data_IF_136944818385
#
_entry.id   IF_136944818385
#
_cell.length_a   1.000
_cell.length_b   1.000
_cell.length_c   1.000
_cell.angle_alpha   90.00
_cell.angle_beta   90.00
_cell.angle_gamma   90.00
#
_symmetry.space_group_name_H-M   'P 1'
#
loop_
_entity.id
_entity.type
_entity.pdbx_description
1 polymer ?
#
# COMPACT_ATOMS: atom_id res chain seq x y z
N UNK A 1 -11.54 -14.93 10.35
CA UNK A 1 -11.07 -14.45 8.19
C UNK A 1 -11.36 -13.53 8.19
N UNK A 2 -10.90 -12.46 7.37
CA UNK A 2 -11.42 -11.47 6.91
C UNK A 2 -11.41 -11.23 5.82
N UNK A 3 -12.83 -11.38 4.85
CA UNK A 3 -12.77 -11.14 3.29
C UNK A 3 -12.44 -10.16 2.43
N UNK A 4 -11.91 -9.99 1.70
CA UNK A 4 -11.03 -9.27 0.65
C UNK A 4 -11.91 -8.13 0.23
N UNK A 5 -11.60 -6.74 0.56
CA UNK A 5 -12.38 -5.31 0.41
C UNK A 5 -11.57 -4.61 -1.15
N UNK A 6 -12.35 -3.79 -1.23
CA UNK A 6 -11.96 -2.84 -2.51
C UNK A 6 -11.26 -2.09 -2.04
N UNK A 7 -10.53 -1.48 -2.86
CA UNK A 7 -9.39 -0.31 -2.91
C UNK A 7 -10.04 0.99 -2.17
N UNK A 8 -11.32 0.91 -2.73
CA UNK A 8 -12.34 2.09 -2.27
C UNK A 8 -12.04 2.38 -0.44
N UNK A 9 -11.87 1.15 0.00
CA UNK A 9 -12.19 0.98 1.45
C UNK A 9 -11.20 1.56 2.14
N UNK A 10 -9.98 1.32 1.33
CA UNK A 10 -8.10 1.76 1.76
C UNK A 10 -8.52 3.24 2.52
N UNK A 11 -7.97 3.23 3.74
CA UNK A 11 -8.10 4.75 4.58
C UNK A 11 -6.72 4.91 5.08
N UNK A 12 -6.49 5.88 4.87
CA UNK A 12 -4.84 6.39 5.62
C UNK A 12 -4.89 5.85 6.90
N UNK A 13 -3.16 5.82 7.32
CA UNK A 13 -3.31 4.95 8.07
C UNK A 13 -3.02 3.33 8.18
N UNK A 14 -4.30 2.57 7.53
CA UNK A 14 -4.15 0.99 7.38
C UNK A 14 -2.58 0.49 7.26
N UNK A 15 -2.33 -0.91 7.87
CA UNK A 15 -1.17 -1.22 8.02
C UNK A 15 -0.75 -2.08 6.69
N UNK A 16 0.52 -1.94 6.78
CA UNK A 16 1.06 -2.47 5.13
C UNK A 16 1.95 -3.67 5.77
N UNK A 17 1.88 -4.92 5.06
CA UNK A 17 2.26 -5.70 4.88
C UNK A 17 3.18 -6.38 3.47
N UNK A 18 4.65 -6.96 3.94
CA UNK A 18 5.37 -7.18 2.92
C UNK A 18 4.81 -8.71 2.46
N UNK A 19 5.05 -9.24 1.17
CA UNK A 19 5.20 -10.51 0.90
C UNK A 19 5.19 -11.58 2.00
N UNK A 20 6.17 -11.22 2.93
CA UNK A 20 6.22 -12.52 3.95
C UNK A 20 5.71 -12.58 5.19
N UNK A 21 4.47 -11.36 5.50
CA UNK A 21 3.82 -10.61 6.13
C UNK A 21 4.03 -9.84 6.87
N UNK A 22 5.45 -9.66 6.90
CA UNK A 22 5.86 -8.14 8.42
C UNK A 22 5.55 -7.24 7.38
N UNK A 23 5.73 -6.06 8.94
CA UNK A 23 4.79 -4.62 8.80
C UNK A 23 5.91 -3.96 8.28
N UNK A 24 5.58 -3.34 7.27
CA UNK A 24 6.72 -2.90 6.04
C UNK A 24 6.02 -1.22 6.72
N UNK A 25 4.71 -0.88 7.25
CA UNK A 25 4.64 0.96 7.21
C UNK A 25 3.31 0.78 7.46
N UNK A 26 2.70 1.98 6.96
CA UNK A 26 1.08 2.30 6.90
C UNK A 26 0.88 3.44 5.49
N UNK A 27 -0.40 3.13 5.09
CA UNK A 27 -1.12 3.67 4.24
C UNK A 27 -1.16 5.35 4.34
N UNK A 28 -0.68 5.81 3.25
CA UNK A 28 -0.86 7.39 3.54
C UNK A 28 -1.68 7.96 2.85
N UNK A 29 -1.75 7.53 1.97
CA UNK A 29 -2.55 8.07 0.87
C UNK A 29 -2.82 6.75 -0.37
N UNK A 30 -3.98 7.09 -0.64
CA UNK A 30 -4.83 5.94 -2.25
C UNK A 30 -4.41 7.07 -2.92
N UNK A 31 -3.97 6.57 -4.06
CA UNK A 31 -4.03 7.26 -5.25
C UNK A 31 -4.24 6.79 -6.19
N UNK A 32 -5.71 7.66 -6.60
CA UNK A 32 -6.53 6.50 -7.99
C UNK A 32 -6.77 8.06 -8.28
N UNK A 33 -7.87 7.97 -10.14
CA UNK A 33 -8.60 8.55 -10.57
C UNK A 33 -9.80 8.42 -10.63
N UNK A 34 -10.55 8.95 -9.40
CA UNK A 34 -12.15 9.21 -9.43
C UNK A 34 -12.93 9.19 -10.51
N UNK A 35 -12.42 9.81 -11.54
CA UNK A 35 -13.17 10.21 -12.40
C UNK A 35 -13.48 8.95 -13.25
N UNK A 36 -12.15 8.35 -13.27
CA UNK A 36 -12.35 7.29 -14.12
C UNK A 36 -12.36 5.56 -13.60
N UNK A 37 -12.57 5.69 -11.73
CA UNK A 37 -12.63 4.48 -11.29
C UNK A 37 -11.45 3.34 -11.48
N UNK A 38 -10.39 4.15 -11.66
CA UNK A 38 -9.06 3.61 -11.40
C UNK A 38 -8.06 3.68 -10.57
N UNK A 39 -7.74 2.50 -10.02
CA UNK A 39 -6.78 2.52 -8.92
C UNK A 39 -5.26 2.41 -9.36
N UNK A 40 -4.33 3.39 -9.18
CA UNK A 40 -3.58 3.85 -9.48
C UNK A 40 -2.17 3.12 -8.50
N UNK A 41 -2.15 3.37 -7.03
CA UNK A 41 -1.56 2.50 -6.32
C UNK A 41 -1.12 3.33 -4.92
N UNK A 42 -0.63 3.41 -4.23
CA UNK A 42 -0.69 3.86 -2.61
C UNK A 42 0.93 4.30 -2.55
N UNK A 43 0.45 5.10 -1.87
CA UNK A 43 1.55 6.20 -0.85
C UNK A 43 1.75 5.84 0.38
N UNK A 44 2.71 4.82 0.65
CA UNK A 44 2.96 4.40 2.06
C UNK A 44 4.42 5.21 2.80
N UNK A 45 3.97 5.20 4.44
CA UNK A 45 4.70 5.22 5.40
C UNK A 45 5.71 4.29 5.64
N UNK A 46 7.09 4.47 5.72
CA UNK A 46 7.84 3.48 6.62
C UNK A 46 8.03 4.11 7.96
N UNK A 47 8.44 3.42 8.74
CA UNK A 47 9.40 3.64 10.05
C UNK A 47 10.46 4.08 9.95
N UNK A 48 11.28 3.78 9.02
CA UNK A 48 12.82 3.63 8.62
C UNK A 48 12.55 5.34 7.27
N UNK A 49 11.59 5.78 6.80
CA UNK A 49 11.97 6.18 5.88
C UNK A 49 10.88 7.83 6.01
N UNK A 50 11.38 9.04 5.60
CA UNK A 50 10.95 10.38 6.23
C UNK A 50 10.21 10.41 4.83
N UNK A 51 10.29 10.23 3.85
CA UNK A 51 9.36 10.08 2.77
C UNK A 51 8.70 9.05 2.01
N UNK A 52 7.03 9.50 1.58
CA UNK A 52 6.26 8.01 1.19
C UNK A 52 7.01 7.83 -0.47
N UNK A 53 6.80 5.91 -0.15
CA UNK A 53 6.89 5.82 -1.21
C UNK A 53 5.56 5.20 -1.90
N UNK A 54 6.09 4.89 -3.30
CA UNK A 54 4.35 5.02 -4.43
C UNK A 54 4.79 3.24 -4.63
N UNK A 55 3.65 2.38 -4.34
CA UNK A 55 3.23 1.05 -4.71
C UNK A 55 2.55 1.53 -5.82
N UNK A 56 3.32 0.99 -7.09
CA UNK A 56 1.90 0.77 -7.94
C UNK A 56 0.73 -0.46 -7.38
N UNK A 57 -0.70 -0.28 -7.96
CA UNK A 57 -1.72 -0.64 -7.46
C UNK A 57 -1.01 -2.62 -8.46
N UNK A 58 -0.72 -3.20 -9.05
CA UNK A 58 -0.11 -4.26 -9.34
C UNK A 58 0.29 -4.86 -8.58
N UNK A 59 0.75 -4.33 -7.50
CA UNK A 59 1.74 -4.88 -6.36
C UNK A 59 0.88 -4.86 -5.53
N UNK A 60 0.25 -4.44 -4.86
CA UNK A 60 -1.00 -4.63 -4.00
C UNK A 60 -1.92 -6.36 -4.62
N UNK A 61 -1.76 -7.17 -3.25
CA UNK A 61 -1.80 -8.69 -3.62
C UNK A 61 -3.26 -9.03 -3.11
N UNK A 62 -3.70 -7.93 -2.02
CA UNK A 62 -4.69 -8.23 -0.98
C UNK A 62 -5.04 -7.16 -0.08
N UNK A 63 -6.10 -6.59 0.10
CA UNK A 63 -6.66 -5.78 0.50
C UNK A 63 -7.70 -6.19 1.61
N UNK A 64 -7.45 -6.06 2.90
CA UNK A 64 -8.08 -7.03 4.09
C UNK A 64 -9.07 -5.70 4.68
N UNK A 65 -9.93 -5.60 5.34
CA UNK A 65 -10.00 -4.27 6.36
C UNK A 65 -8.81 -3.92 7.72
N UNK A 66 -8.42 -2.89 7.35
CA UNK A 66 -7.14 -2.01 8.27
C UNK A 66 -6.20 -2.89 7.53
N UNK A 67 -5.62 -3.69 6.24
CA UNK A 67 -4.85 -3.97 6.10
C UNK A 67 -4.37 -3.91 4.57
N UNK A 68 -3.58 -3.74 3.99
CA UNK A 68 -2.92 -3.81 2.99
C UNK A 68 -1.76 -5.08 2.72
N UNK A 69 -1.79 -5.69 1.68
CA UNK A 69 -0.47 -7.38 1.60
C UNK A 69 0.12 -6.73 0.28
N UNK A 70 1.54 -6.38 0.16
CA UNK A 70 2.30 -6.73 -1.05
C UNK A 70 2.73 -7.72 -1.14
N UNK A 71 3.08 -8.22 -2.81
CA UNK A 71 3.68 -8.61 -3.34
C UNK A 71 5.01 -8.66 -3.08
N UNK A 72 5.38 -7.73 -2.17
CA UNK A 72 7.15 -6.85 -2.16
C UNK A 72 7.76 -7.29 -0.92
N UNK A 73 9.37 -7.42 -1.12
CA UNK A 73 10.11 -7.82 -0.07
C UNK A 73 10.17 -6.57 1.01
N UNK A 74 10.86 -6.59 2.20
CA UNK A 74 10.94 -5.28 2.58
C UNK A 74 12.24 -4.29 2.18
N UNK A 75 13.20 -5.10 1.58
CA UNK A 75 14.05 -4.67 0.86
C UNK A 75 13.43 -4.05 -0.76
N UNK A 76 12.68 -4.79 -1.42
CA UNK A 76 12.03 -3.92 -2.42
C UNK A 76 11.39 -2.82 -2.29
N UNK A 77 10.34 -3.19 -1.14
CA UNK A 77 9.93 -1.88 -0.60
C UNK A 77 10.75 -0.67 -0.43
N UNK A 78 11.56 -0.80 0.33
CA UNK A 78 12.76 0.30 0.29
C UNK A 78 13.18 0.75 -1.12
N UNK A 79 13.08 -0.02 -2.37
CA UNK A 79 13.68 0.60 -3.24
C UNK A 79 13.14 1.16 -4.40
N UNK A 80 11.61 1.29 -3.82
CA UNK A 80 10.13 2.00 -4.55
C UNK A 80 10.66 3.28 -4.70
N UNK A 81 10.19 4.05 -5.90
CA UNK A 81 10.38 5.40 -5.50
C UNK A 81 9.31 6.36 -4.75
N UNK A 82 10.01 7.72 -4.07
CA UNK A 82 9.73 8.35 -3.86
C UNK A 82 8.16 9.35 -4.30
N UNK A 83 7.20 9.17 -3.09
CA UNK A 83 6.02 10.09 -3.82
C UNK A 83 6.28 11.80 -3.05
N UNK A 84 6.05 12.22 -4.26
CA UNK A 84 5.96 13.98 -4.11
C UNK A 84 4.29 14.29 -3.63
#
# INVERSE_FOLDING_TARGET
MSDPVSWLMIEPGWKVAAADGSEAGHVDEVIADEGKDIFSGLAIHTSLLKASKFVPSERVVRIVEGRVELDLSTDEIAALDETR
#
